data_IF_479790739952
#
_entry.id   IF_479790739952
#
_cell.length_a   1.000
_cell.length_b   1.000
_cell.length_c   1.000
_cell.angle_alpha   90.00
_cell.angle_beta   90.00
_cell.angle_gamma   90.00
#
_symmetry.space_group_name_H-M   'P 1'
#
loop_
_entity.id
_entity.type
_entity.pdbx_description
1 polymer ?
#
# COMPACT_ATOMS: atom_id res chain seq x y z
N UNK A 1 -3.72 -75.61 5.61
CA UNK A 1 -3.76 -75.27 4.25
C UNK A 1 -3.52 -73.34 4.76
N UNK A 2 -2.39 -73.03 4.75
CA UNK A 2 -2.07 -71.89 4.41
C UNK A 2 -1.89 -70.35 5.32
N UNK A 3 -0.68 -70.11 6.00
CA UNK A 3 -0.52 -69.32 6.80
C UNK A 3 -0.62 -67.58 5.78
N UNK A 4 -0.69 -66.39 6.47
CA UNK A 4 0.10 -64.88 5.85
C UNK A 4 0.25 -64.12 7.02
N UNK A 5 0.77 -63.56 8.03
CA UNK A 5 1.92 -62.79 7.16
C UNK A 5 1.37 -61.43 7.16
N UNK A 6 1.90 -60.08 8.36
CA UNK A 6 2.53 -59.25 8.32
C UNK A 6 1.98 -57.74 7.25
N UNK A 7 1.76 -56.86 8.37
CA UNK A 7 1.23 -55.63 7.45
C UNK A 7 3.05 -54.86 7.34
N UNK A 8 3.45 -54.67 6.31
CA UNK A 8 4.59 -53.45 6.05
C UNK A 8 4.58 -52.19 6.52
N UNK A 9 5.01 -51.71 7.81
CA UNK A 9 5.06 -49.88 7.46
C UNK A 9 5.69 -49.51 5.10
N UNK A 10 4.92 -48.75 4.69
CA UNK A 10 5.31 -48.20 4.27
C UNK A 10 5.36 -46.54 4.40
N UNK A 11 6.90 -46.45 4.47
CA UNK A 11 7.94 -44.68 4.17
C UNK A 11 8.07 -44.91 2.88
N UNK A 12 7.10 -43.68 2.46
CA UNK A 12 7.54 -42.86 1.08
C UNK A 12 6.75 -41.38 0.70
N UNK A 13 7.58 -40.50 0.13
CA UNK A 13 9.12 -40.04 -0.12
C UNK A 13 8.53 -38.31 -0.18
N UNK A 14 9.85 -38.21 0.35
CA UNK A 14 9.84 -36.32 0.40
C UNK A 14 10.04 -36.29 -1.12
N UNK A 15 8.78 -34.98 -1.92
CA UNK A 15 9.09 -34.44 -3.36
C UNK A 15 9.44 -33.23 -2.90
N UNK A 16 10.12 -32.53 -2.19
CA UNK A 16 10.92 -30.80 -2.12
C UNK A 16 10.93 -29.88 -3.70
N UNK A 17 9.91 -30.13 -4.01
CA UNK A 17 9.78 -29.23 -5.76
C UNK A 17 11.39 -28.04 -5.73
N UNK A 18 12.52 -28.07 -6.70
CA UNK A 18 13.81 -27.13 -6.89
C UNK A 18 12.84 -26.62 -8.08
N UNK A 19 13.20 -25.14 -7.24
CA UNK A 19 12.79 -23.83 -7.79
C UNK A 19 14.49 -23.45 -8.88
N UNK A 20 14.06 -23.63 -10.27
CA UNK A 20 15.07 -23.22 -11.06
C UNK A 20 15.68 -21.80 -11.09
N UNK A 21 16.89 -21.68 -10.75
CA UNK A 21 18.30 -20.93 -10.51
C UNK A 21 18.53 -20.12 -11.99
N UNK A 22 18.22 -18.81 -12.09
CA UNK A 22 18.08 -17.69 -12.85
C UNK A 22 19.08 -17.30 -13.84
N UNK A 23 19.99 -17.86 -14.48
CA UNK A 23 21.47 -17.70 -14.54
C UNK A 23 21.61 -16.45 -15.06
N UNK A 24 22.45 -15.41 -14.13
CA UNK A 24 22.96 -14.53 -14.40
C UNK A 24 23.86 -14.21 -15.82
N UNK A 25 23.23 -13.44 -16.42
CA UNK A 25 24.29 -12.98 -18.08
C UNK A 25 24.83 -12.21 -17.87
N UNK A 26 25.87 -12.41 -17.94
CA UNK A 26 27.41 -12.03 -18.40
C UNK A 26 27.83 -10.44 -19.08
N UNK A 27 28.18 -8.97 -17.73
CA UNK A 27 28.13 -8.23 -18.04
C UNK A 27 29.71 -7.92 -19.46
N UNK A 28 29.38 -8.34 -20.38
CA UNK A 28 30.82 -7.81 -21.30
C UNK A 28 30.85 -6.40 -21.28
N UNK A 29 31.79 -5.54 -21.20
CA UNK A 29 32.01 -4.63 -20.92
C UNK A 29 32.34 -3.99 -22.31
N UNK A 30 31.50 -3.72 -23.19
CA UNK A 30 31.90 -3.10 -24.91
C UNK A 30 32.79 -1.54 -24.37
N UNK A 31 34.32 -1.42 -24.64
CA UNK A 31 34.68 -0.52 -25.23
C UNK A 31 34.00 0.09 -26.11
N UNK A 32 33.22 1.50 -26.00
CA UNK A 32 32.91 2.38 -27.51
C UNK A 32 33.65 3.24 -27.35
N UNK A 33 34.00 3.03 -28.64
CA UNK A 33 35.16 3.65 -29.84
C UNK A 33 34.06 5.11 -29.85
N UNK A 34 34.09 5.95 -29.21
CA UNK A 34 33.48 7.18 -29.10
C UNK A 34 34.22 8.15 -30.13
N UNK A 35 35.18 7.87 -30.93
CA UNK A 35 35.96 8.45 -32.49
C UNK A 35 35.02 7.91 -33.10
N UNK A 36 34.44 7.31 -33.71
CA UNK A 36 33.37 6.82 -34.52
C UNK A 36 31.74 7.28 -34.42
N UNK A 37 31.61 8.26 -33.41
CA UNK A 37 30.27 8.83 -33.53
C UNK A 37 30.48 10.50 -33.73
N UNK A 38 30.61 10.40 -35.51
CA UNK A 38 30.34 11.59 -36.39
C UNK A 38 29.18 11.84 -36.16
N UNK A 39 29.41 13.05 -35.64
CA UNK A 39 27.71 14.11 -35.66
C UNK A 39 26.69 13.82 -36.97
N UNK A 40 26.97 13.16 -37.64
CA UNK A 40 26.11 12.97 -38.72
C UNK A 40 24.98 11.96 -38.78
N UNK A 41 25.55 10.90 -37.76
CA UNK A 41 24.56 9.74 -37.42
C UNK A 41 23.30 10.14 -36.72
N UNK A 42 23.23 11.12 -36.07
CA UNK A 42 22.29 11.43 -34.95
C UNK A 42 21.22 12.24 -35.66
N UNK A 43 21.43 12.22 -36.70
CA UNK A 43 20.51 13.23 -37.51
C UNK A 43 19.78 12.53 -38.67
N UNK A 44 20.18 11.27 -38.48
CA UNK A 44 19.74 10.09 -39.56
C UNK A 44 18.83 8.86 -38.66
N UNK A 45 18.60 8.74 -37.50
CA UNK A 45 17.78 8.08 -37.14
C UNK A 45 16.40 8.63 -37.03
N UNK A 46 15.65 7.78 -37.80
CA UNK A 46 13.67 8.49 -38.10
C UNK A 46 13.66 8.73 -36.58
N UNK A 47 13.39 10.01 -36.18
CA UNK A 47 12.53 9.87 -34.42
C UNK A 47 11.40 9.18 -34.56
N UNK A 48 11.78 8.06 -33.87
CA UNK A 48 10.43 7.36 -33.53
C UNK A 48 9.80 7.95 -32.78
N UNK A 49 7.89 7.93 -33.11
CA UNK A 49 7.45 8.76 -31.86
C UNK A 49 7.43 7.87 -31.14
N UNK A 50 7.49 8.78 -29.87
CA UNK A 50 7.45 8.42 -28.31
C UNK A 50 6.39 8.02 -28.13
N UNK A 51 6.12 6.12 -28.47
CA UNK A 51 4.94 5.71 -28.02
C UNK A 51 4.24 6.13 -26.40
N UNK A 52 3.83 7.03 -26.18
CA UNK A 52 3.70 7.57 -24.80
C UNK A 52 2.31 6.60 -24.99
N UNK A 53 2.73 5.38 -24.26
CA UNK A 53 1.30 4.49 -23.69
C UNK A 53 0.34 5.32 -23.05
N UNK A 54 -0.37 6.02 -23.70
CA UNK A 54 -1.28 6.66 -22.93
C UNK A 54 -2.06 5.72 -22.32
N UNK A 55 -2.23 5.96 -21.19
CA UNK A 55 -2.64 3.93 -19.94
C UNK A 55 -4.32 4.98 -20.24
N UNK A 56 -4.57 3.61 -20.61
CA UNK A 56 -6.08 2.97 -20.75
C UNK A 56 -6.51 3.02 -19.85
N UNK A 57 -7.30 3.68 -18.92
CA UNK A 57 -7.68 3.66 -17.61
C UNK A 57 -8.57 5.16 -17.30
N UNK A 58 -9.73 4.96 -17.17
CA UNK A 58 -10.73 6.18 -16.22
C UNK A 58 -9.87 5.79 -14.88
N UNK A 59 -9.45 6.77 -14.38
CA UNK A 59 -8.71 6.71 -12.84
C UNK A 59 -9.75 6.59 -11.99
N UNK A 60 -10.23 6.14 -11.99
CA UNK A 60 -11.01 5.50 -10.81
C UNK A 60 -10.39 5.70 -9.37
N UNK A 61 -10.85 6.56 -8.52
CA UNK A 61 -9.90 5.73 -7.12
C UNK A 61 -10.71 4.91 -6.36
N UNK A 62 -9.82 4.13 -6.07
CA UNK A 62 -10.06 3.12 -4.80
C UNK A 62 -10.96 3.39 -3.69
N UNK A 63 -12.34 3.80 -3.71
CA UNK A 63 -13.08 4.30 -2.31
C UNK A 63 -12.79 3.86 -1.36
N UNK A 64 -12.42 2.14 -0.80
CA UNK A 64 -11.71 1.19 0.45
C UNK A 64 -10.43 1.73 0.76
N UNK A 65 -9.71 2.30 -0.05
CA UNK A 65 -8.26 2.16 0.25
C UNK A 65 -7.99 3.97 0.99
N UNK A 66 -8.93 4.61 0.19
CA UNK A 66 -9.30 5.96 0.95
C UNK A 66 -9.79 5.93 1.95
N UNK A 67 -10.63 5.31 2.23
CA UNK A 67 -11.22 4.79 3.65
C UNK A 67 -10.21 4.90 4.37
N UNK A 68 -9.44 3.41 3.93
CA UNK A 68 -8.69 2.91 5.33
C UNK A 68 -7.56 4.03 5.59
N UNK A 69 -7.57 4.99 4.14
CA UNK A 69 -6.23 5.76 4.23
C UNK A 69 -6.52 7.18 5.37
N UNK A 70 -7.69 7.46 5.31
CA UNK A 70 -8.29 9.10 6.43
C UNK A 70 -8.23 8.33 7.20
N UNK A 71 -8.98 6.95 7.51
CA UNK A 71 -9.84 6.60 8.87
C UNK A 71 -7.89 6.57 9.89
N UNK A 72 -6.83 6.04 9.41
CA UNK A 72 -5.56 5.69 9.36
C UNK A 72 -5.09 7.16 9.93
N UNK A 73 -4.90 8.63 9.09
CA UNK A 73 -4.53 9.69 8.96
C UNK A 73 -5.59 10.63 10.73
N UNK A 74 -6.66 10.19 10.39
CA UNK A 74 -7.58 10.48 11.29
C UNK A 74 -7.06 10.05 12.81
N UNK A 75 -6.82 8.50 13.04
CA UNK A 75 -6.43 7.86 14.12
C UNK A 75 -4.89 8.59 14.98
N UNK A 76 -4.20 8.67 13.57
CA UNK A 76 -2.96 9.15 13.87
C UNK A 76 -2.97 10.86 14.68
N UNK A 77 -4.10 11.45 13.80
CA UNK A 77 -4.07 12.93 14.70
C UNK A 77 -4.30 12.71 15.88
N UNK A 78 -5.36 11.64 16.51
CA UNK A 78 -5.88 11.90 17.56
C UNK A 78 -4.71 11.36 18.57
N UNK A 79 -4.21 10.91 18.20
CA UNK A 79 -3.17 10.00 18.99
C UNK A 79 -2.39 10.84 19.60
N UNK A 80 -1.82 11.41 18.05
CA UNK A 80 -0.77 12.95 18.62
C UNK A 80 -1.38 14.15 19.32
N UNK A 81 -2.95 14.74 19.21
CA UNK A 81 -3.47 15.49 19.91
C UNK A 81 -3.56 14.79 21.43
N UNK A 82 -3.97 13.37 21.42
CA UNK A 82 -4.01 13.08 23.04
C UNK A 82 -3.10 13.39 23.91
N UNK A 83 -1.74 13.06 23.17
CA UNK A 83 -0.22 12.89 24.14
C UNK A 83 0.26 14.41 24.39
N UNK A 84 -0.02 15.07 23.53
CA UNK A 84 0.29 16.80 23.54
C UNK A 84 -1.31 17.36 24.81
N UNK A 85 -2.06 16.98 24.47
CA UNK A 85 -3.67 17.26 25.59
C UNK A 85 -3.08 16.78 26.68
N UNK A 86 -2.33 15.45 27.18
CA UNK A 86 -1.63 14.91 28.49
C UNK A 86 -0.61 15.69 29.15
N UNK A 87 -0.16 16.77 28.23
CA UNK A 87 1.23 17.60 28.97
C UNK A 87 0.59 19.11 28.61
N UNK A 88 -0.08 19.11 28.52
CA UNK A 88 -1.59 20.13 28.75
C UNK A 88 -1.04 21.09 27.48
N UNK A 89 -0.26 21.14 26.50
CA UNK A 89 0.07 21.58 25.66
C UNK A 89 -0.77 22.13 24.40
N UNK A 90 -1.98 21.51 24.38
CA UNK A 90 -2.62 21.37 23.25
C UNK A 90 -4.14 21.15 23.70
N UNK A 91 -4.48 22.02 24.84
CA UNK A 91 -5.97 22.28 25.73
C UNK A 91 -7.24 22.76 24.58
N UNK A 92 -6.61 23.63 23.92
CA UNK A 92 -7.38 24.15 22.86
C UNK A 92 -7.92 23.28 21.69
N UNK A 93 -7.20 22.65 21.56
CA UNK A 93 -7.20 21.30 20.24
C UNK A 93 -8.03 19.92 21.13
N UNK A 94 -7.66 19.61 22.47
CA UNK A 94 -8.38 19.05 23.41
C UNK A 94 -9.68 18.84 22.64
N UNK A 95 -10.08 20.13 23.69
CA UNK A 95 -11.57 21.12 23.44
C UNK A 95 -12.16 20.86 22.34
N UNK A 96 -11.45 20.76 21.13
CA UNK A 96 -12.11 20.76 20.11
C UNK A 96 -12.34 19.61 19.86
N UNK A 97 -11.34 18.73 19.93
CA UNK A 97 -11.77 17.32 19.89
C UNK A 97 -13.01 16.78 20.94
N UNK A 98 -13.05 16.66 22.13
CA UNK A 98 -14.21 16.52 22.50
C UNK A 98 -15.16 16.85 22.26
N UNK A 99 -15.68 18.17 21.89
CA UNK A 99 -16.77 19.02 21.44
C UNK A 99 -17.31 17.95 20.05
N UNK A 100 -16.06 17.60 18.88
CA UNK A 100 -16.52 16.69 17.72
C UNK A 100 -16.45 15.73 18.30
N UNK A 101 -16.05 15.10 19.53
CA UNK A 101 -16.26 13.39 19.13
C UNK A 101 -16.92 13.19 20.86
N UNK A 102 -18.24 12.64 20.79
CA UNK A 102 -19.39 12.48 21.89
C UNK A 102 -18.29 11.43 22.83
N UNK A 103 -17.52 10.30 22.37
CA UNK A 103 -17.02 9.41 23.46
C UNK A 103 -15.34 9.93 23.84
N UNK A 104 -14.97 10.74 23.12
CA UNK A 104 -13.73 11.43 23.19
C UNK A 104 -13.48 11.82 24.88
N UNK A 105 -12.47 11.83 25.60
CA UNK A 105 -12.29 12.11 26.81
C UNK A 105 -10.93 12.34 26.85
N UNK A 106 -10.07 13.03 27.78
CA UNK A 106 -8.80 12.61 28.22
C UNK A 106 -8.30 11.60 29.37
N UNK A 107 -9.05 10.43 29.30
CA UNK A 107 -8.75 9.13 29.99
C UNK A 107 -8.63 8.37 29.25
N UNK A 108 -7.82 7.51 29.40
CA UNK A 108 -7.34 5.92 28.99
C UNK A 108 -8.42 5.35 28.43
N UNK A 109 -9.84 5.12 28.56
CA UNK A 109 -10.80 4.93 28.40
C UNK A 109 -11.36 5.62 26.81
N UNK A 110 -11.33 6.76 27.34
CA UNK A 110 -11.89 8.12 26.46
C UNK A 110 -11.06 7.56 25.35
N UNK A 111 -10.13 7.85 25.10
CA UNK A 111 -8.84 7.69 24.22
C UNK A 111 -9.30 6.58 23.47
N UNK A 112 -9.18 5.09 24.06
CA UNK A 112 -9.13 3.79 23.13
C UNK A 112 -10.91 3.94 22.47
N UNK A 113 -12.08 4.36 23.13
CA UNK A 113 -13.20 4.63 22.58
C UNK A 113 -13.37 5.93 21.11
N UNK A 114 -12.39 7.15 21.73
CA UNK A 114 -11.98 7.93 20.42
C UNK A 114 -11.61 7.42 19.30
N UNK A 115 -10.77 6.41 19.20
CA UNK A 115 -9.73 6.10 18.57
C UNK A 115 -10.90 4.98 17.70
N UNK A 116 -11.73 4.21 17.89
CA UNK A 116 -12.64 3.39 17.08
C UNK A 116 -13.67 4.37 16.79
N UNK A 117 -13.83 5.21 17.74
CA UNK A 117 -14.97 6.46 16.70
C UNK A 117 -14.32 6.96 15.67
N UNK A 118 -13.15 7.54 16.33
CA UNK A 118 -12.66 8.78 14.61
C UNK A 118 -12.16 7.56 13.36
N UNK A 119 -12.06 6.29 13.68
CA UNK A 119 -11.35 5.40 12.66
C UNK A 119 -12.40 5.17 11.85
N UNK A 120 -13.83 4.95 12.33
CA UNK A 120 -15.07 4.72 11.85
C UNK A 120 -15.31 5.76 10.89
N UNK A 121 -15.47 6.89 11.70
CA UNK A 121 -15.72 8.58 11.20
C UNK A 121 -15.33 8.25 9.79
N UNK A 122 -13.95 8.40 10.19
CA UNK A 122 -12.42 8.74 8.98
C UNK A 122 -13.05 7.55 7.75
N UNK A 123 -12.92 6.38 8.13
CA UNK A 123 -13.22 6.00 6.92
C UNK A 123 -14.64 5.87 6.21
N UNK A 124 -15.74 6.05 6.70
CA UNK A 124 -17.09 6.36 6.55
C UNK A 124 -17.00 8.23 5.22
N UNK A 125 -16.06 8.81 5.80
CA UNK A 125 -15.79 10.14 4.88
C UNK A 125 -15.35 9.63 3.82
N UNK A 126 -14.20 8.82 3.63
CA UNK A 126 -13.19 8.55 2.73
C UNK A 126 -13.91 7.81 1.91
N UNK A 127 -14.87 6.92 2.40
CA UNK A 127 -15.56 5.91 1.30
C UNK A 127 -16.45 6.93 0.38
N UNK A 128 -17.27 7.60 1.27
CA UNK A 128 -17.96 8.92 1.10
C UNK A 128 -16.77 9.56 -0.43
N UNK A 129 -15.81 10.47 -0.08
CA UNK A 129 -15.72 11.02 -0.51
C UNK A 129 -14.98 10.01 -2.38
N UNK A 130 -14.60 8.97 -2.15
CA UNK A 130 -14.34 8.14 -2.94
C UNK A 130 -15.46 8.00 -3.94
N UNK A 131 -17.04 7.67 -3.56
CA UNK A 131 -17.87 7.11 -4.18
C UNK A 131 -18.28 8.81 -4.84
N UNK A 132 -18.56 9.86 -4.24
CA UNK A 132 -18.86 11.51 -4.97
C UNK A 132 -17.89 11.61 -5.84
N UNK A 133 -16.24 11.25 -5.64
CA UNK A 133 -15.51 11.53 -6.44
C UNK A 133 -15.44 11.11 -8.22
N UNK A 134 -15.54 9.16 -7.71
CA UNK A 134 -16.72 8.29 -8.72
C UNK A 134 -17.90 8.77 -9.80
N UNK A 135 -18.52 9.39 -8.66
CA UNK A 135 -19.55 9.74 -9.18
C UNK A 135 -20.03 11.34 -10.46
N UNK A 136 -18.74 11.89 -10.42
CA UNK A 136 -18.88 13.10 -10.50
C UNK A 136 -17.65 13.14 -11.83
N UNK A 137 -16.63 11.90 -12.08
CA UNK A 137 -15.59 11.64 -12.59
C UNK A 137 -16.11 10.49 -13.58
N UNK A 138 -17.64 10.52 -13.50
CA UNK A 138 -18.02 9.16 -14.66
C UNK A 138 -18.59 9.86 -16.22
#
# INVERSE_FOLDING_TARGET
MVTKRGKKHVSREKKLTKKPAKKAGASGKKNYDLSRLGSRDLLSEPVRPIQIHALPGRMKVNSLALGYALGAVRVAVLLVVSVFGFFGYAEGAVSLVESLHFTFSLSVFGILAGLVETMLWGFLMGLLLGWTYNLFSR
#
